data_IF_055008872984
#
_entry.id   IF_055008872984
#
_cell.length_a   1.000
_cell.length_b   1.000
_cell.length_c   1.000
_cell.angle_alpha   90.00
_cell.angle_beta   90.00
_cell.angle_gamma   90.00
#
_symmetry.space_group_name_H-M   'P 1'
#
loop_
_entity.id
_entity.type
_entity.pdbx_description
1 polymer ?
2 water ?
#
# COMPACT_ATOMS: atom_id res chain seq x y z
N UNK A 56 -3.00 -13.72 -12.61
CA UNK A 56 -3.86 -12.73 -13.21
C UNK A 56 -3.32 -12.21 -14.53
N UNK A 57 -4.19 -11.62 -15.36
CA UNK A 57 -3.76 -11.19 -16.69
C UNK A 57 -2.94 -9.91 -16.71
N UNK A 58 -3.20 -9.00 -15.77
CA UNK A 58 -2.55 -7.70 -15.79
C UNK A 58 -1.11 -7.79 -15.32
N UNK A 59 -0.25 -6.98 -15.94
CA UNK A 59 1.16 -6.90 -15.57
C UNK A 59 1.30 -6.15 -14.26
N UNK A 60 2.06 -6.70 -13.32
CA UNK A 60 2.17 -6.18 -11.96
C UNK A 60 3.60 -5.70 -11.68
N UNK A 61 3.75 -5.01 -10.56
CA UNK A 61 5.08 -4.63 -10.09
C UNK A 61 5.93 -5.89 -9.88
N UNK A 62 5.31 -6.96 -9.36
CA UNK A 62 6.02 -8.22 -9.20
C UNK A 62 6.56 -8.73 -10.53
N UNK A 63 5.75 -8.64 -11.58
CA UNK A 63 6.22 -9.05 -12.90
C UNK A 63 7.36 -8.17 -13.37
N UNK A 64 7.28 -6.86 -13.15
CA UNK A 64 8.35 -5.95 -13.56
C UNK A 64 9.65 -6.29 -12.86
N UNK A 65 9.58 -6.55 -11.55
CA UNK A 65 10.78 -6.93 -10.80
C UNK A 65 11.36 -8.23 -11.35
N UNK A 66 10.50 -9.21 -11.62
CA UNK A 66 10.97 -10.49 -12.14
C UNK A 66 11.62 -10.32 -13.51
N UNK A 67 10.91 -9.67 -14.44
CA UNK A 67 11.36 -9.60 -15.84
C UNK A 67 12.55 -8.69 -16.04
N UNK A 68 13.03 -8.00 -15.00
CA UNK A 68 14.19 -7.13 -15.11
C UNK A 68 15.28 -7.49 -14.12
N UNK A 69 15.19 -8.65 -13.47
CA UNK A 69 16.23 -9.14 -12.56
C UNK A 69 16.57 -8.10 -11.50
N UNK A 70 15.54 -7.48 -10.95
CA UNK A 70 15.69 -6.54 -9.84
C UNK A 70 15.64 -7.31 -8.54
N UNK A 71 16.57 -7.02 -7.64
CA UNK A 71 16.59 -7.64 -6.32
C UNK A 71 15.68 -6.86 -5.38
N UNK A 72 14.78 -7.58 -4.72
CA UNK A 72 13.83 -6.99 -3.79
C UNK A 72 14.06 -7.58 -2.40
N UNK A 73 14.14 -6.72 -1.39
CA UNK A 73 14.32 -7.16 -0.02
C UNK A 73 13.35 -6.42 0.89
N UNK A 74 12.76 -7.10 1.87
CA UNK A 74 11.84 -6.40 2.78
C UNK A 74 12.58 -5.43 3.68
N UNK A 75 11.90 -4.35 4.03
CA UNK A 75 12.44 -3.32 4.91
C UNK A 75 11.63 -3.30 6.20
N UNK A 76 12.32 -3.16 7.33
CA UNK A 76 11.69 -3.11 8.63
C UNK A 76 12.08 -1.82 9.35
N UNK A 77 11.22 -1.39 10.27
CA UNK A 77 11.48 -0.17 11.03
C UNK A 77 12.86 -0.20 11.64
N UNK A 78 13.62 0.87 11.41
CA UNK A 78 14.94 1.01 11.98
C UNK A 78 16.08 0.44 11.15
N UNK A 79 15.79 -0.19 10.02
CA UNK A 79 16.85 -0.71 9.18
C UNK A 79 17.79 0.42 8.79
N UNK A 80 19.12 0.24 8.91
CA UNK A 80 20.03 1.32 8.51
C UNK A 80 19.86 1.68 7.05
N UNK A 81 19.92 2.98 6.77
CA UNK A 81 19.80 3.48 5.42
C UNK A 81 18.39 3.49 4.86
N UNK A 82 17.40 3.04 5.63
CA UNK A 82 16.03 3.02 5.14
C UNK A 82 15.33 4.33 5.47
N UNK A 83 14.33 4.72 4.68
CA UNK A 83 13.61 5.96 4.98
C UNK A 83 12.73 5.78 6.22
N UNK A 84 12.53 6.89 6.93
CA UNK A 84 11.66 6.91 8.09
C UNK A 84 10.26 7.28 7.64
N UNK A 85 9.30 6.39 7.89
CA UNK A 85 7.93 6.54 7.40
C UNK A 85 7.00 6.38 8.59
N UNK A 86 6.22 7.42 8.88
CA UNK A 86 5.31 7.44 10.02
C UNK A 86 3.88 7.62 9.52
N UNK A 87 3.01 6.67 9.86
CA UNK A 87 1.61 6.76 9.50
C UNK A 87 0.83 7.49 10.58
N UNK A 88 -0.10 8.38 10.23
CA UNK A 88 -0.99 8.95 11.25
C UNK A 88 -1.96 7.90 11.76
N UNK A 89 -2.48 8.14 12.95
CA UNK A 89 -3.44 7.25 13.58
C UNK A 89 -4.72 8.04 13.85
N UNK A 90 -5.71 7.96 12.96
CA UNK A 90 -6.96 8.69 13.17
C UNK A 90 -7.71 8.19 14.40
N UNK A 91 -8.62 9.03 14.88
CA UNK A 91 -9.47 8.65 16.00
C UNK A 91 -10.21 7.36 15.69
N UNK A 92 -10.35 6.51 16.72
CA UNK A 92 -11.00 5.21 16.65
C UNK A 92 -10.15 4.17 15.92
N UNK A 93 -8.95 4.52 15.48
CA UNK A 93 -8.00 3.57 14.94
C UNK A 93 -6.85 3.41 15.92
N UNK A 94 -6.09 2.32 15.76
CA UNK A 94 -4.95 2.06 16.61
C UNK A 94 -3.83 1.45 15.81
N UNK A 95 -2.61 1.65 16.30
CA UNK A 95 -1.43 1.19 15.59
C UNK A 95 -1.38 -0.33 15.51
N UNK A 96 -0.97 -0.84 14.35
CA UNK A 96 -0.67 -2.25 14.17
C UNK A 96 0.84 -2.45 14.16
N UNK A 97 1.40 -3.32 15.00
CA UNK A 97 2.83 -3.62 14.89
C UNK A 97 3.15 -4.42 13.65
N UNK A 98 4.44 -4.49 13.33
CA UNK A 98 4.88 -5.29 12.19
C UNK A 98 4.47 -6.75 12.39
N UNK A 99 3.96 -7.37 11.33
CA UNK A 99 3.50 -8.74 11.40
C UNK A 99 3.46 -9.31 10.00
N UNK A 100 3.08 -10.58 9.90
CA UNK A 100 2.90 -11.21 8.59
C UNK A 100 1.86 -10.47 7.76
N UNK A 101 0.73 -10.14 8.38
CA UNK A 101 -0.33 -9.44 7.66
C UNK A 101 -0.04 -7.96 7.47
N UNK A 102 0.80 -7.37 8.32
CA UNK A 102 1.15 -5.95 8.24
C UNK A 102 2.67 -5.86 8.26
N UNK A 103 3.33 -6.13 7.12
CA UNK A 103 4.80 -6.24 7.13
C UNK A 103 5.51 -5.02 7.69
N UNK A 104 5.05 -3.82 7.36
CA UNK A 104 5.62 -2.58 7.90
C UNK A 104 4.67 -1.91 8.87
N UNK A 105 3.85 -2.71 9.56
CA UNK A 105 2.85 -2.15 10.45
C UNK A 105 1.67 -1.59 9.68
N UNK A 106 0.87 -0.80 10.39
CA UNK A 106 -0.34 -0.24 9.82
C UNK A 106 -1.24 0.30 10.91
N UNK A 107 -2.52 0.40 10.60
CA UNK A 107 -3.53 0.82 11.56
C UNK A 107 -4.77 -0.06 11.40
N UNK A 108 -5.49 -0.25 12.50
CA UNK A 108 -6.70 -1.06 12.51
C UNK A 108 -7.80 -0.29 13.21
N UNK A 109 -9.03 -0.48 12.73
CA UNK A 109 -10.20 0.19 13.29
C UNK A 109 -10.66 -0.57 14.53
N UNK A 110 -10.92 0.17 15.61
CA UNK A 110 -11.13 -0.42 16.93
C UNK A 110 -12.59 -0.76 17.22
N UNK A 111 -13.51 -0.45 16.32
CA UNK A 111 -14.93 -0.75 16.51
C UNK A 111 -15.47 -1.54 15.33
N UNK A 112 -14.83 -2.66 14.98
CA UNK A 112 -15.24 -3.40 13.78
C UNK A 112 -16.58 -4.08 13.95
N UNK A 113 -17.28 -4.23 12.83
CA UNK A 113 -18.51 -5.04 12.84
C UNK A 113 -18.18 -6.50 13.10
N UNK A 114 -17.07 -6.99 12.54
CA UNK A 114 -16.59 -8.35 12.74
C UNK A 114 -15.22 -8.27 13.38
N UNK A 115 -15.06 -8.63 14.67
CA UNK A 115 -13.75 -8.49 15.31
C UNK A 115 -12.68 -9.36 14.69
N UNK A 116 -13.06 -10.41 13.97
CA UNK A 116 -12.09 -11.23 13.25
C UNK A 116 -11.79 -10.73 11.85
N UNK A 117 -12.42 -9.63 11.43
CA UNK A 117 -12.24 -9.09 10.08
C UNK A 117 -12.39 -7.57 10.12
N UNK A 118 -11.55 -6.86 10.85
CA UNK A 118 -11.74 -5.42 11.02
C UNK A 118 -11.17 -4.64 9.84
N UNK A 119 -11.65 -3.43 9.61
CA UNK A 119 -10.99 -2.57 8.61
C UNK A 119 -9.53 -2.34 8.98
N UNK A 120 -8.65 -2.44 7.98
CA UNK A 120 -7.22 -2.25 8.21
C UNK A 120 -6.60 -1.49 7.06
N UNK A 121 -5.54 -0.75 7.37
CA UNK A 121 -4.67 -0.15 6.37
C UNK A 121 -3.26 -0.55 6.77
N UNK A 122 -2.61 -1.37 5.94
CA UNK A 122 -1.28 -1.88 6.27
C UNK A 122 -0.27 -1.28 5.31
N UNK A 123 0.95 -1.13 5.81
CA UNK A 123 2.06 -0.63 5.02
C UNK A 123 3.00 -1.77 4.67
N UNK A 124 3.53 -1.74 3.45
CA UNK A 124 4.57 -2.66 3.01
C UNK A 124 5.69 -1.81 2.44
N UNK A 125 6.92 -2.06 2.88
CA UNK A 125 8.08 -1.30 2.42
C UNK A 125 9.13 -2.26 1.91
N UNK A 126 9.52 -2.11 0.65
CA UNK A 126 10.52 -2.96 0.04
C UNK A 126 11.68 -2.10 -0.47
N UNK A 127 12.83 -2.75 -0.62
CA UNK A 127 14.04 -2.11 -1.13
C UNK A 127 14.43 -2.79 -2.43
N UNK A 128 14.45 -2.03 -3.52
CA UNK A 128 14.82 -2.55 -4.83
C UNK A 128 16.23 -2.07 -5.17
N UNK A 129 17.06 -3.00 -5.66
CA UNK A 129 18.38 -2.68 -6.17
C UNK A 129 18.55 -3.32 -7.54
N UNK A 130 19.26 -2.62 -8.43
CA UNK A 130 19.44 -3.09 -9.78
C UNK A 130 19.14 -2.02 -10.80
N UNK A 131 18.70 -2.42 -11.99
CA UNK A 131 18.39 -1.49 -13.06
C UNK A 131 16.90 -1.14 -12.96
N UNK A 132 16.60 -0.13 -12.15
CA UNK A 132 15.24 0.21 -11.76
C UNK A 132 14.84 1.53 -12.41
N UNK A 133 13.69 1.54 -13.06
CA UNK A 133 13.07 2.77 -13.51
C UNK A 133 11.90 3.09 -12.57
N UNK A 134 12.02 4.09 -11.70
CA UNK A 134 10.92 4.35 -10.76
C UNK A 134 9.58 4.57 -11.43
N UNK A 135 9.56 5.16 -12.63
CA UNK A 135 8.30 5.40 -13.32
C UNK A 135 7.63 4.09 -13.72
N UNK A 136 8.40 3.03 -13.98
CA UNK A 136 7.80 1.76 -14.35
C UNK A 136 7.13 1.09 -13.16
N UNK A 137 7.64 1.29 -11.95
CA UNK A 137 6.96 0.79 -10.76
C UNK A 137 5.56 1.38 -10.67
N UNK A 138 5.44 2.69 -10.91
CA UNK A 138 4.13 3.31 -10.84
C UNK A 138 3.26 2.94 -12.04
N UNK A 139 3.87 2.76 -13.21
CA UNK A 139 3.09 2.37 -14.39
C UNK A 139 2.36 1.06 -14.14
N UNK A 140 3.00 0.12 -13.45
CA UNK A 140 2.44 -1.22 -13.25
C UNK A 140 1.79 -1.39 -11.89
N UNK A 141 1.75 -0.34 -11.08
CA UNK A 141 1.09 -0.42 -9.77
C UNK A 141 -0.36 -0.89 -9.85
N UNK A 142 -1.15 -0.53 -10.87
CA UNK A 142 -2.56 -0.94 -10.88
C UNK A 142 -2.78 -2.43 -11.08
N UNK A 143 -1.78 -3.17 -11.58
CA UNK A 143 -2.02 -4.54 -11.96
C UNK A 143 -2.49 -5.42 -10.82
N UNK A 144 -1.89 -5.25 -9.64
CA UNK A 144 -2.19 -6.14 -8.52
C UNK A 144 -3.68 -6.10 -8.17
N UNK A 145 -4.22 -4.90 -7.95
CA UNK A 145 -5.64 -4.80 -7.61
C UNK A 145 -6.52 -5.27 -8.76
N UNK A 146 -6.15 -4.94 -9.99
CA UNK A 146 -6.95 -5.35 -11.14
C UNK A 146 -7.00 -6.87 -11.30
N UNK A 147 -6.05 -7.58 -10.69
CA UNK A 147 -6.03 -9.04 -10.76
C UNK A 147 -6.77 -9.71 -9.63
N UNK A 148 -7.30 -8.94 -8.68
CA UNK A 148 -8.04 -9.53 -7.57
C UNK A 148 -9.31 -10.21 -8.08
N UNK A 149 -9.72 -11.30 -7.44
CA UNK A 149 -10.96 -11.98 -7.87
C UNK A 149 -12.15 -11.04 -7.86
N UNK A 150 -12.82 -10.94 -9.01
CA UNK A 150 -14.02 -10.14 -9.11
C UNK A 150 -13.81 -8.65 -8.97
N UNK A 151 -12.59 -8.16 -9.21
CA UNK A 151 -12.32 -6.75 -9.01
C UNK A 151 -13.21 -5.89 -9.90
N UNK A 152 -13.79 -4.85 -9.32
CA UNK A 152 -14.62 -3.89 -10.03
C UNK A 152 -14.12 -2.50 -9.66
N UNK A 153 -13.60 -1.77 -10.65
CA UNK A 153 -13.02 -0.47 -10.39
C UNK A 153 -13.66 0.64 -11.20
N UNK A 154 -13.07 1.82 -11.14
CA UNK A 154 -13.52 3.00 -11.90
C UNK A 154 -12.37 3.56 -12.72
N UNK A 155 -11.63 2.69 -13.37
CA UNK A 155 -10.42 3.06 -14.09
C UNK A 155 -9.19 2.45 -13.46
N UNK A 156 -8.03 2.94 -13.89
CA UNK A 156 -6.74 2.47 -13.39
C UNK A 156 -6.16 3.37 -12.32
N UNK A 157 -6.94 4.31 -11.79
CA UNK A 157 -6.47 5.21 -10.75
C UNK A 157 -5.95 6.52 -11.31
N UNK A 158 -5.11 7.17 -10.51
CA UNK A 158 -4.54 8.45 -10.91
C UNK A 158 -3.20 8.66 -10.22
N UNK A 159 -2.42 9.56 -10.80
CA UNK A 159 -1.15 9.96 -10.22
C UNK A 159 -1.37 10.67 -8.89
N UNK A 160 -0.37 10.57 -8.01
CA UNK A 160 -0.43 11.21 -6.71
C UNK A 160 1.00 11.50 -6.25
N UNK A 161 1.12 12.07 -5.07
CA UNK A 161 2.42 12.34 -4.45
C UNK A 161 2.35 12.06 -2.97
N UNK A 162 3.51 11.89 -2.36
CA UNK A 162 3.62 11.79 -0.90
C UNK A 162 5.02 12.20 -0.51
N UNK A 163 5.14 13.26 0.28
CA UNK A 163 6.43 13.72 0.77
C UNK A 163 7.40 14.13 -0.32
N UNK A 164 6.89 14.60 -1.46
CA UNK A 164 7.73 14.97 -2.58
C UNK A 164 8.04 13.83 -3.53
N UNK A 165 7.62 12.62 -3.22
CA UNK A 165 7.87 11.45 -4.06
C UNK A 165 6.65 11.14 -4.89
N UNK A 166 6.87 10.67 -6.12
CA UNK A 166 5.77 10.36 -7.01
C UNK A 166 5.03 9.12 -6.54
N UNK A 167 3.74 9.05 -6.85
CA UNK A 167 2.90 7.97 -6.36
C UNK A 167 1.77 7.69 -7.34
N UNK A 168 1.04 6.62 -7.06
CA UNK A 168 -0.14 6.24 -7.81
C UNK A 168 -1.15 5.65 -6.84
N UNK A 169 -2.43 5.96 -7.02
CA UNK A 169 -3.50 5.47 -6.16
C UNK A 169 -4.68 4.98 -7.00
N UNK A 170 -5.28 3.86 -6.59
CA UNK A 170 -6.50 3.36 -7.20
C UNK A 170 -7.27 2.58 -6.16
N UNK A 171 -8.55 2.33 -6.44
CA UNK A 171 -9.37 1.57 -5.52
C UNK A 171 -10.55 0.95 -6.24
N UNK A 172 -11.27 0.12 -5.51
CA UNK A 172 -12.42 -0.56 -6.07
C UNK A 172 -12.98 -1.56 -5.09
N UNK A 173 -13.75 -2.52 -5.60
CA UNK A 173 -14.30 -3.60 -4.82
C UNK A 173 -13.82 -4.93 -5.38
N UNK A 174 -13.83 -5.96 -4.53
CA UNK A 174 -13.58 -7.33 -4.99
C UNK A 174 -14.25 -8.30 -4.04
N UNK A 175 -14.24 -9.57 -4.42
CA UNK A 175 -14.94 -10.62 -3.70
C UNK A 175 -13.97 -11.61 -3.09
N UNK A 176 -14.20 -11.96 -1.83
CA UNK A 176 -13.38 -12.94 -1.13
C UNK A 176 -14.26 -13.72 -0.17
N UNK A 177 -14.29 -15.03 -0.34
CA UNK A 177 -15.09 -15.92 0.52
C UNK A 177 -16.56 -15.48 0.50
N UNK A 178 -17.06 -15.12 -0.68
CA UNK A 178 -18.46 -14.75 -0.82
C UNK A 178 -18.84 -13.46 -0.13
N UNK A 179 -17.87 -12.57 0.10
CA UNK A 179 -18.10 -11.30 0.78
C UNK A 179 -17.49 -10.19 -0.07
N UNK A 180 -18.26 -9.14 -0.31
CA UNK A 180 -17.77 -7.98 -1.05
C UNK A 180 -16.88 -7.13 -0.14
N UNK A 181 -15.74 -6.69 -0.69
CA UNK A 181 -14.77 -5.92 0.07
C UNK A 181 -14.38 -4.68 -0.72
N UNK A 182 -14.13 -3.59 -0.01
CA UNK A 182 -13.52 -2.41 -0.61
C UNK A 182 -12.02 -2.46 -0.41
N UNK A 183 -11.28 -2.09 -1.45
CA UNK A 183 -9.82 -2.10 -1.41
C UNK A 183 -9.30 -0.84 -2.09
N UNK A 184 -8.17 -0.35 -1.58
CA UNK A 184 -7.49 0.78 -2.17
C UNK A 184 -6.01 0.61 -1.92
N UNK A 185 -5.20 1.16 -2.83
CA UNK A 185 -3.75 1.01 -2.70
C UNK A 185 -3.08 2.26 -3.24
N UNK A 186 -2.24 2.86 -2.41
CA UNK A 186 -1.35 3.93 -2.85
C UNK A 186 0.08 3.41 -2.87
N UNK A 187 0.75 3.56 -4.01
CA UNK A 187 2.12 3.13 -4.19
C UNK A 187 3.00 4.35 -4.35
N UNK A 188 4.09 4.41 -3.57
CA UNK A 188 5.02 5.52 -3.59
C UNK A 188 6.41 4.97 -3.89
N UNK A 189 7.10 5.57 -4.85
CA UNK A 189 8.48 5.21 -5.16
C UNK A 189 9.39 6.23 -4.48
N UNK A 190 10.45 5.72 -3.84
CA UNK A 190 11.30 6.54 -2.98
C UNK A 190 12.75 6.30 -3.40
N UNK A 191 13.25 6.97 -4.43
CA UNK A 191 14.64 6.77 -4.84
C UNK A 191 15.59 7.28 -3.77
N UNK A 192 16.58 6.45 -3.44
CA UNK A 192 17.51 6.79 -2.37
C UNK A 192 18.90 6.32 -2.79
N UNK A 193 19.85 6.40 -1.85
CA UNK A 193 21.23 6.04 -2.12
C UNK A 193 21.37 4.63 -2.66
N UNK A 194 21.57 4.52 -3.97
CA UNK A 194 21.85 3.23 -4.58
C UNK A 194 20.72 2.24 -4.52
N UNK A 195 19.49 2.69 -4.28
CA UNK A 195 18.35 1.80 -4.25
C UNK A 195 17.09 2.62 -4.49
N UNK A 196 15.99 1.92 -4.76
CA UNK A 196 14.68 2.52 -4.87
C UNK A 196 13.77 1.79 -3.88
N UNK A 197 13.29 2.52 -2.88
CA UNK A 197 12.33 1.96 -1.94
C UNK A 197 10.92 2.11 -2.50
N UNK A 198 10.07 1.12 -2.22
CA UNK A 198 8.70 1.12 -2.68
C UNK A 198 7.79 0.96 -1.46
N UNK A 199 6.96 1.95 -1.20
CA UNK A 199 5.96 1.91 -0.14
C UNK A 199 4.60 1.65 -0.76
N UNK A 200 3.88 0.67 -0.21
CA UNK A 200 2.50 0.42 -0.60
C UNK A 200 1.62 0.52 0.64
N UNK A 201 0.55 1.31 0.53
CA UNK A 201 -0.41 1.50 1.59
C UNK A 201 -1.71 0.82 1.15
N UNK A 202 -2.03 -0.31 1.78
CA UNK A 202 -3.12 -1.18 1.34
C UNK A 202 -4.28 -1.06 2.31
N UNK A 203 -5.40 -0.54 1.82
CA UNK A 203 -6.63 -0.42 2.58
C UNK A 203 -7.57 -1.55 2.20
N UNK A 204 -8.21 -2.18 3.19
CA UNK A 204 -9.06 -3.32 2.93
C UNK A 204 -10.11 -3.45 4.02
N UNK A 205 -11.37 -3.56 3.62
CA UNK A 205 -12.45 -3.70 4.59
C UNK A 205 -13.69 -4.27 3.91
N UNK A 206 -14.59 -4.82 4.73
CA UNK A 206 -15.88 -5.26 4.22
C UNK A 206 -16.63 -4.08 3.60
N UNK A 207 -17.46 -4.40 2.61
CA UNK A 207 -18.20 -3.36 1.88
C UNK A 207 -18.95 -2.43 2.83
N UNK A 208 -19.62 -2.99 3.85
CA UNK A 208 -20.44 -2.16 4.72
C UNK A 208 -19.63 -1.21 5.59
N UNK A 209 -18.31 -1.32 5.59
CA UNK A 209 -17.45 -0.40 6.32
C UNK A 209 -16.60 0.43 5.37
N UNK A 210 -17.11 0.68 4.16
CA UNK A 210 -16.36 1.43 3.16
C UNK A 210 -16.06 2.85 3.63
N UNK A 211 -17.08 3.53 4.18
CA UNK A 211 -16.89 4.91 4.60
C UNK A 211 -15.85 5.00 5.71
N UNK A 212 -15.94 4.13 6.71
CA UNK A 212 -14.94 4.10 7.76
C UNK A 212 -13.55 3.89 7.19
N UNK A 213 -13.42 2.95 6.25
CA UNK A 213 -12.11 2.65 5.68
C UNK A 213 -11.55 3.84 4.92
N UNK A 214 -12.36 4.45 4.05
CA UNK A 214 -11.84 5.46 3.14
C UNK A 214 -11.63 6.80 3.83
N UNK A 215 -12.39 7.10 4.88
CA UNK A 215 -12.09 8.28 5.68
C UNK A 215 -10.67 8.22 6.23
N UNK A 216 -10.27 7.04 6.72
CA UNK A 216 -8.91 6.88 7.23
C UNK A 216 -7.90 6.81 6.09
N UNK A 217 -8.23 6.09 5.02
CA UNK A 217 -7.30 5.96 3.90
C UNK A 217 -6.95 7.33 3.33
N UNK A 218 -7.93 8.23 3.25
CA UNK A 218 -7.65 9.58 2.75
C UNK A 218 -6.66 10.31 3.64
N UNK A 219 -6.75 10.09 4.96
CA UNK A 219 -5.79 10.70 5.88
C UNK A 219 -4.42 10.03 5.74
N UNK A 220 -4.40 8.70 5.71
CA UNK A 220 -3.14 7.99 5.55
C UNK A 220 -2.45 8.39 4.26
N UNK A 221 -3.20 8.43 3.17
CA UNK A 221 -2.62 8.76 1.86
C UNK A 221 -2.05 10.17 1.81
N UNK A 222 -2.54 11.07 2.67
CA UNK A 222 -2.18 12.48 2.59
C UNK A 222 -1.21 12.95 3.67
N UNK A 223 -1.26 12.37 4.87
CA UNK A 223 -0.49 12.86 6.00
C UNK A 223 0.64 11.92 6.42
N UNK A 224 0.79 10.77 5.78
CA UNK A 224 1.94 9.92 6.05
C UNK A 224 3.21 10.65 5.63
N UNK A 225 4.19 10.68 6.52
CA UNK A 225 5.43 11.39 6.29
C UNK A 225 6.54 10.44 5.85
N UNK A 226 7.41 10.91 4.96
CA UNK A 226 8.53 10.14 4.44
C UNK A 226 9.79 10.98 4.61
N UNK A 227 10.73 10.50 5.41
CA UNK A 227 12.01 11.18 5.62
C UNK A 227 13.13 10.24 5.19
N UNK A 228 13.81 10.47 4.05
CA UNK A 228 14.84 9.55 3.58
C UNK A 228 15.95 9.30 4.60
#
# INVERSE_FOLDING_TARGET
MKHFTAAVATVALSLALAGCSFNIKTDSAPTTSPTTTSPTTSTTTTSATTSAQAAGPNYTIADYIRDNHIQETPVHHGDPGSPTIDLPVPDDWRLLPESSRAPYGGIVYTQPADPNDPPTIVAILSKLTGDIDPAKVLQFAPGELKNLPGFQGSGDGSAATLGGFSAWQLGGSYSKNGKLRTVAQKTVVIPSQGAVFVLQLNADALDDETMTLMDAANVIDEQTTITPHHHHHH
#
